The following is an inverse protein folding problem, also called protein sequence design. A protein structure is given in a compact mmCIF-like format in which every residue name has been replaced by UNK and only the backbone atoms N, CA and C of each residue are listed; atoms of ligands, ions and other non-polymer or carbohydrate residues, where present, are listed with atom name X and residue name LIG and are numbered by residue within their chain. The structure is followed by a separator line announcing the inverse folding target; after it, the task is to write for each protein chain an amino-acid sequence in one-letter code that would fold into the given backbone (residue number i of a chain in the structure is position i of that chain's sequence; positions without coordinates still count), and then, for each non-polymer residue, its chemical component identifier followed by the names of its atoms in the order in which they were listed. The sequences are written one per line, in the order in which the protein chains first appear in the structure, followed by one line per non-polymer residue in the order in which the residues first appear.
data_IF_580114681870
#
_entry.id   IF_580114681870
#
_cell.length_a   1.000
_cell.length_b   1.000
_cell.length_c   1.000
_cell.angle_alpha   90.00
_cell.angle_beta   90.00
_cell.angle_gamma   90.00
#
_symmetry.space_group_name_H-M   'P 1'
#
loop_
_entity.id
_entity.type
_entity.pdbx_description
1 polymer ?
#
# COMPACT_ATOMS: atom_id res chain seq x y z
N UNK A 1 0.46 0.04 24.34
CA UNK A 1 1.33 0.48 23.58
C UNK A 1 1.61 -1.01 22.64
N UNK A 2 1.08 -1.63 22.74
CA UNK A 2 1.64 -2.94 21.71
C UNK A 2 1.27 -2.78 20.23
N UNK A 3 0.69 -2.05 20.04
CA UNK A 3 0.49 -1.73 18.62
C UNK A 3 0.39 -0.42 18.13
N UNK A 4 0.97 -0.29 16.99
CA UNK A 4 1.77 1.25 16.21
C UNK A 4 0.39 2.06 15.21
N UNK A 5 -0.52 0.97 14.96
CA UNK A 5 -1.52 1.32 14.06
C UNK A 5 -2.83 -0.07 13.94
N UNK A 6 -3.89 0.60 13.37
CA UNK A 6 -4.90 -0.25 13.27
C UNK A 6 -5.42 0.13 11.84
N UNK A 7 -6.02 -1.38 11.50
CA UNK A 7 -6.09 -1.37 10.13
C UNK A 7 -8.17 -1.85 10.08
N UNK A 8 -8.62 -1.24 9.00
CA UNK A 8 -9.93 -1.17 8.36
C UNK A 8 -11.12 -0.74 9.86
N UNK A 9 -10.67 0.00 10.59
CA UNK A 9 -11.35 0.60 11.39
C UNK A 9 -11.81 1.80 10.79
N UNK A 10 -13.44 1.69 10.81
CA UNK A 10 -14.22 2.71 9.78
C UNK A 10 -14.93 3.80 10.83
N UNK A 11 -15.23 4.94 10.47
CA UNK A 11 -15.86 5.91 11.20
C UNK A 11 -14.97 6.97 11.96
N UNK A 12 -15.22 8.37 12.07
CA UNK A 12 -14.26 9.27 12.10
C UNK A 12 -14.53 9.28 14.13
N UNK A 13 -15.53 9.14 14.35
CA UNK A 13 -15.94 9.20 16.35
C UNK A 13 -15.25 7.61 16.38
N UNK A 14 -15.48 6.29 15.77
CA UNK A 14 -14.62 5.37 16.28
C UNK A 14 -13.00 5.42 16.44
N UNK A 15 -12.73 5.85 15.25
CA UNK A 15 -11.43 6.23 15.15
C UNK A 15 -10.94 7.42 16.44
N UNK A 16 -11.48 8.42 16.81
CA UNK A 16 -11.38 9.52 17.49
C UNK A 16 -11.18 8.94 19.22
N UNK A 17 -11.98 7.73 19.48
CA UNK A 17 -12.54 7.38 20.64
C UNK A 17 -11.19 5.96 20.87
N UNK A 18 -10.71 5.58 19.91
CA UNK A 18 -9.68 5.13 19.73
C UNK A 18 -8.16 5.79 20.28
N UNK A 19 -7.95 6.68 19.44
CA UNK A 19 -6.92 7.32 19.19
C UNK A 19 -7.05 8.05 20.68
N UNK A 20 -7.67 8.82 21.22
CA UNK A 20 -8.33 9.01 22.97
C UNK A 20 -7.62 7.77 23.70
N UNK A 21 -7.73 6.79 23.41
CA UNK A 21 -7.96 5.96 24.40
C UNK A 21 -5.48 5.10 24.50
N UNK A 22 -5.34 5.76 22.87
CA UNK A 22 -4.13 5.49 23.11
C UNK A 22 -3.43 6.72 23.45
N UNK A 23 -4.00 7.56 23.43
CA UNK A 23 -3.14 8.92 23.90
C UNK A 23 -3.27 9.10 25.17
N UNK A 24 -4.07 8.76 25.94
CA UNK A 24 -4.53 9.08 27.90
C UNK A 24 -4.70 7.93 28.26
N UNK A 25 -4.48 6.32 27.75
CA UNK A 25 -4.41 5.36 28.87
C UNK A 25 -3.27 4.40 27.90
N UNK A 26 -2.55 4.38 27.03
CA UNK A 26 -1.11 4.25 27.24
C UNK A 26 -0.18 4.40 27.62
N UNK A 27 1.28 3.66 28.12
CA UNK A 27 1.99 4.18 28.72
C UNK A 27 2.62 4.93 28.21
N UNK A 28 3.24 5.58 26.87
CA UNK A 28 3.96 6.25 26.19
C UNK A 28 3.43 7.75 25.78
N UNK A 29 1.61 7.07 25.51
CA UNK A 29 1.04 8.26 24.63
C UNK A 29 1.14 8.27 23.28
N UNK A 30 1.32 7.25 22.58
CA UNK A 30 1.93 7.64 21.06
C UNK A 30 1.15 7.52 20.11
N UNK A 31 0.50 8.25 19.59
CA UNK A 31 -0.83 8.07 18.34
C UNK A 31 -0.52 7.21 17.78
N UNK A 32 -1.83 6.30 16.93
CA UNK A 32 -1.83 5.21 16.61
C UNK A 32 -1.61 5.82 14.57
N UNK A 33 -1.85 5.22 14.01
CA UNK A 33 -1.91 5.44 12.28
C UNK A 33 -3.22 4.19 12.28
N UNK A 34 -3.81 4.74 11.51
CA UNK A 34 -5.61 4.28 11.01
C UNK A 34 -5.51 3.80 9.30
N UNK A 35 -5.15 2.78 9.26
CA UNK A 35 -4.74 2.30 7.75
C UNK A 35 -6.12 1.49 7.04
N UNK A 36 -6.71 1.44 6.05
CA UNK A 36 -7.43 1.18 5.03
C UNK A 36 -7.17 1.16 3.61
N UNK A 37 -7.64 -0.17 3.02
CA UNK A 37 -7.51 -0.06 1.87
C UNK A 37 -8.25 0.34 0.50
N UNK A 38 -8.00 1.71 0.13
CA UNK A 38 -8.43 3.08 -0.49
C UNK A 38 -8.03 2.61 -1.86
N UNK A 39 -8.21 1.65 -2.78
CA UNK A 39 -7.44 1.32 -3.90
C UNK A 39 -8.17 2.25 -5.19
N UNK A 40 -9.45 2.49 -5.37
CA UNK A 40 -10.37 3.04 -6.49
C UNK A 40 -11.28 3.54 -5.94
N UNK A 41 -11.34 4.37 -4.84
CA UNK A 41 -11.98 5.49 -4.35
C UNK A 41 -12.32 4.84 -2.78
N UNK A 42 -13.39 5.77 -1.60
CA UNK A 42 -13.53 5.72 -0.09
C UNK A 42 -14.82 5.26 -0.50
N UNK A 43 -15.63 6.34 -0.41
CA UNK A 43 -17.50 5.92 -0.80
C UNK A 43 -17.65 6.67 -2.01
N UNK A 44 -16.98 7.41 -2.50
CA UNK A 44 -16.74 7.94 -4.10
C UNK A 44 -16.37 6.60 -4.98
N UNK A 45 -16.90 5.88 -5.47
CA UNK A 45 -16.19 4.88 -6.45
C UNK A 45 -15.34 5.07 -8.10
N UNK A 46 -14.41 5.14 -7.94
CA UNK A 46 -14.01 5.27 -9.28
C UNK A 46 -14.05 3.74 -10.60
N UNK A 47 -13.09 3.60 -11.44
CA UNK A 47 -13.15 2.46 -12.01
C UNK A 47 -11.80 1.74 -11.49
N UNK A 48 -12.34 0.91 -11.79
CA UNK A 48 -10.84 -0.20 -11.37
C UNK A 48 -9.68 0.01 -11.76
N UNK A 49 -8.56 0.02 -10.86
CA UNK A 49 -7.19 0.44 -11.32
C UNK A 49 -7.04 0.13 -12.86
N UNK A 50 -7.05 -1.23 -13.29
CA UNK A 50 -7.40 -1.68 -14.99
C UNK A 50 -7.84 -0.84 -15.42
N UNK A 51 -9.24 -0.67 -15.11
CA UNK A 51 -9.85 0.36 -15.57
C UNK A 51 -9.71 2.24 -15.94
N UNK A 52 -9.31 2.41 -14.77
CA UNK A 52 -8.33 3.46 -15.02
C UNK A 52 -7.25 3.85 -15.95
N UNK A 53 -6.32 3.11 -15.78
CA UNK A 53 -5.78 2.64 -16.57
C UNK A 53 -5.75 2.70 -18.25
N UNK A 54 -6.32 3.03 -18.50
CA UNK A 54 -7.02 3.06 -19.65
C UNK A 54 -7.34 4.34 -20.63
N UNK A 55 -7.50 5.57 -19.51
CA UNK A 55 -7.83 6.58 -19.56
C UNK A 55 -6.47 7.34 -20.11
N UNK A 56 -5.35 6.58 -19.79
CA UNK A 56 -4.27 7.41 -20.35
C UNK A 56 -3.89 9.04 -19.62
N UNK A 57 -4.61 9.39 -18.57
CA UNK A 57 -4.92 10.65 -18.29
C UNK A 57 -4.62 10.34 -17.04
N UNK A 58 -3.08 11.01 -16.72
CA UNK A 58 -2.31 10.98 -15.14
C UNK A 58 -3.17 12.42 -14.28
N UNK A 59 -3.54 13.14 -14.95
CA UNK A 59 -4.54 14.07 -13.88
C UNK A 59 -5.49 13.94 -13.44
N UNK A 60 -6.31 13.00 -14.31
CA UNK A 60 -7.34 12.40 -13.83
C UNK A 60 -7.17 11.11 -12.56
N UNK A 61 -6.41 10.26 -12.90
CA UNK A 61 -6.09 9.35 -12.33
C UNK A 61 -5.10 10.45 -10.52
N UNK A 62 -4.28 11.24 -10.65
CA UNK A 62 -4.28 12.43 -9.40
C UNK A 62 -5.16 12.41 -8.82
N UNK A 63 -6.56 12.67 -9.73
CA UNK A 63 -7.51 13.58 -9.29
C UNK A 63 -8.46 12.58 -8.20
N UNK A 64 -8.67 11.49 -8.55
CA UNK A 64 -9.14 10.20 -8.07
C UNK A 64 -8.25 9.80 -6.49
N UNK A 65 -7.04 9.51 -6.55
CA UNK A 65 -6.46 9.37 -5.62
C UNK A 65 -6.49 10.67 -4.68
N UNK A 66 -6.82 11.94 -5.35
CA UNK A 66 -6.64 13.10 -4.32
C UNK A 66 -8.10 13.38 -3.68
N UNK A 67 -9.41 12.50 -4.54
CA UNK A 67 -10.60 12.59 -3.47
C UNK A 67 -10.61 11.26 -2.85
N UNK A 68 -10.07 10.15 -2.97
CA UNK A 68 -10.14 9.48 -2.01
C UNK A 68 -9.83 9.57 -1.09
N UNK A 69 -8.23 10.19 -0.93
CA UNK A 69 -7.80 10.46 0.48
C UNK A 69 -8.37 11.86 0.68
N UNK A 70 -9.34 12.49 0.47
CA UNK A 70 -10.13 13.67 1.22
C UNK A 70 -11.13 13.12 1.54
N UNK A 71 -11.92 11.83 1.05
CA UNK A 71 -13.18 11.33 1.24
C UNK A 71 -12.53 10.51 3.18
N UNK A 72 -11.21 9.33 2.61
CA UNK A 72 -11.00 8.47 3.58
C UNK A 72 -10.65 9.27 4.65
N UNK A 73 -9.92 10.50 4.84
CA UNK A 73 -8.95 11.48 6.16
C UNK A 73 -10.15 12.17 6.28
N UNK A 74 -11.24 12.13 5.70
CA UNK A 74 -12.49 13.13 6.33
C UNK A 74 -13.50 12.02 7.72
N UNK A 75 -12.73 10.42 6.92
CA UNK A 75 -13.32 9.07 7.98
C UNK A 75 -12.44 9.02 9.46
N UNK A 76 -11.51 9.82 9.59
CA UNK A 76 -10.27 9.81 10.29
C UNK A 76 -8.86 8.72 10.07
N UNK A 77 -9.16 8.38 8.60
CA UNK A 77 -7.97 7.33 7.90
C UNK A 77 -6.82 7.83 7.59
N UNK A 78 -5.65 7.63 8.00
CA UNK A 78 -4.54 8.76 7.91
C UNK A 78 -3.48 8.15 6.85
N UNK A 79 -3.68 6.58 6.32
CA UNK A 79 -3.25 5.51 5.76
C UNK A 79 -3.59 4.94 4.85
N UNK A 80 -3.09 4.82 3.48
CA UNK A 80 -4.36 4.04 2.76
C UNK A 80 -3.16 2.96 1.78
N UNK A 81 -3.57 1.54 1.80
CA UNK A 81 -2.75 0.18 1.22
C UNK A 81 -2.90 0.48 -0.48
N UNK A 82 -2.31 1.39 -0.48
CA UNK A 82 -2.30 2.19 -2.27
C UNK A 82 -1.80 3.18 -2.65
N UNK A 83 -0.96 2.90 -3.78
CA UNK A 83 -1.21 2.38 -5.11
C UNK A 83 -0.54 0.67 -5.01
N UNK A 84 -1.58 -0.20 -5.79
CA UNK A 84 -1.51 -1.37 -6.86
C UNK A 84 -0.16 -1.43 -7.48
N UNK A 85 1.18 -1.79 -7.80
CA UNK A 85 1.59 -1.34 -8.94
C UNK A 85 2.30 -2.60 -9.44
N UNK A 86 2.03 -3.78 -8.89
CA UNK A 86 2.07 -5.03 -9.81
C UNK A 86 2.09 -5.14 -10.87
N UNK A 87 2.86 -5.22 -11.91
CA UNK A 87 2.86 -5.46 -13.48
C UNK A 87 2.71 -7.42 -13.51
N UNK A 88 1.07 -7.10 -14.33
CA UNK A 88 0.59 -8.53 -14.49
C UNK A 88 0.70 -8.78 -16.12
N UNK A 89 1.21 -10.16 -16.24
CA UNK A 89 0.90 -9.96 -17.69
C UNK A 89 0.27 -11.72 -17.79
N UNK A 90 -0.37 -12.42 -17.06
CA UNK A 90 -1.21 -13.65 -16.99
C UNK A 90 -2.29 -13.25 -16.80
N UNK A 91 -3.25 -12.97 -17.23
CA UNK A 91 -5.08 -12.98 -16.89
C UNK A 91 -5.45 -13.68 -15.94
N UNK A 92 -4.78 -15.10 -15.88
CA UNK A 92 -5.51 -15.97 -14.86
C UNK A 92 -5.02 -15.63 -13.04
N UNK A 93 -4.12 -14.38 -13.21
CA UNK A 93 -3.90 -14.51 -11.66
C UNK A 93 -4.74 -13.11 -11.60
N UNK A 94 -5.85 -13.65 -9.94
CA UNK A 94 -6.74 -13.31 -9.48
C UNK A 94 -7.05 -11.70 -9.20
N UNK A 95 -5.89 -11.04 -9.14
CA UNK A 95 -5.38 -9.89 -8.24
C UNK A 95 -5.14 -8.47 -9.72
N UNK A 96 -5.50 -9.28 -10.94
CA UNK A 96 -4.80 -8.07 -12.06
C UNK A 96 -6.01 -6.95 -12.39
N UNK A 97 -7.13 -6.88 -11.77
CA UNK A 97 -8.03 -5.99 -11.57
C UNK A 97 -7.24 -4.92 -10.43
N UNK A 98 -6.70 -5.14 -9.70
CA UNK A 98 -5.84 -4.49 -8.73
C UNK A 98 -5.19 -3.03 -9.42
N UNK A 99 -4.47 -3.42 -10.38
CA UNK A 99 -2.93 -3.14 -10.91
C UNK A 99 -3.30 -2.48 -11.93
N UNK A 100 -2.36 -1.98 -12.84
CA UNK A 100 -2.24 -0.84 -13.75
C UNK A 100 -2.06 -1.77 -15.39
N UNK A 101 -2.23 -3.14 -15.09
CA UNK A 101 -1.37 -3.37 -16.31
C UNK A 101 -0.36 -4.25 -16.36
N UNK A 102 0.63 -4.31 -18.01
CA UNK A 102 1.39 -4.83 -17.75
C UNK A 102 2.52 -4.12 -18.54
N UNK A 103 2.31 -2.85 -18.89
CA UNK A 103 3.52 -2.00 -18.79
C UNK A 103 4.09 -1.30 -18.32
N UNK A 104 5.46 -1.75 -17.88
CA UNK A 104 6.13 -1.00 -16.67
C UNK A 104 6.41 0.79 -16.33
N UNK A 105 6.13 1.70 -17.54
CA UNK A 105 6.36 2.46 -17.89
C UNK A 105 5.10 3.49 -17.44
N UNK A 106 4.01 2.71 -17.89
CA UNK A 106 2.81 3.14 -18.21
C UNK A 106 2.20 3.05 -16.01
N UNK A 107 2.46 1.60 -15.94
CA UNK A 107 2.75 1.61 -13.82
C UNK A 107 3.57 2.68 -12.93
N UNK A 108 4.56 3.29 -13.52
CA UNK A 108 5.44 3.81 -13.05
C UNK A 108 4.81 5.45 -13.23
N UNK A 109 3.92 5.92 -13.91
CA UNK A 109 3.46 7.52 -14.53
C UNK A 109 2.34 7.23 -13.89
N UNK A 110 1.64 5.98 -13.50
CA UNK A 110 0.31 5.94 -12.61
C UNK A 110 0.58 6.27 -11.11
N UNK A 111 1.70 5.33 -10.56
CA UNK A 111 2.33 5.52 -9.71
C UNK A 111 2.67 6.50 -8.78
N UNK A 112 3.56 7.22 -9.29
CA UNK A 112 3.76 8.95 -9.52
C UNK A 112 1.99 10.00 -9.31
N UNK A 113 1.17 9.51 -10.08
CA UNK A 113 0.37 10.07 -9.76
C UNK A 113 -0.59 10.12 -8.39
N UNK A 114 -1.10 8.93 -8.58
CA UNK A 114 -1.52 8.19 -7.18
C UNK A 114 -1.13 8.65 -6.07
N UNK A 115 0.48 8.38 -5.44
CA UNK A 115 1.16 9.22 -4.68
C UNK A 115 0.79 10.35 -4.53
N UNK A 116 1.02 10.89 -5.38
CA UNK A 116 1.25 12.19 -5.55
C UNK A 116 -0.70 12.87 -5.11
N UNK A 117 -1.29 12.16 -5.54
CA UNK A 117 -2.79 12.52 -5.04
C UNK A 117 -3.42 11.96 -3.98
N UNK A 118 -2.33 10.99 -3.29
CA UNK A 118 -2.46 10.99 -1.72
C UNK A 118 -2.18 11.87 -1.18
N UNK A 119 -0.99 11.93 -1.32
CA UNK A 119 -0.17 12.84 -0.61
C UNK A 119 0.37 14.03 -0.40
N UNK A 120 -0.35 14.77 -1.50
CA UNK A 120 0.04 15.68 -2.09
C UNK A 120 1.42 16.26 -2.88
N UNK A 121 1.30 16.89 -3.80
CA UNK A 121 1.86 16.78 -4.98
C UNK A 121 3.49 17.67 -4.65
N UNK A 122 3.86 18.54 -3.88
CA UNK A 122 5.07 19.48 -3.25
C UNK A 122 5.62 18.12 -2.50
N UNK A 123 6.70 17.53 -3.21
CA UNK A 123 7.41 16.29 -2.14
C UNK A 123 7.96 17.43 -0.63
N UNK A 124 8.33 18.40 -0.66
CA UNK A 124 9.05 19.39 0.84
C UNK A 124 7.53 19.34 1.70
N UNK A 125 6.36 19.21 1.17
CA UNK A 125 4.89 19.71 1.75
C UNK A 125 4.24 18.55 2.11
N UNK A 126 4.10 17.60 1.67
CA UNK A 126 3.77 15.91 1.71
C UNK A 126 3.09 15.79 3.04
N UNK A 127 1.60 15.77 3.26
CA UNK A 127 1.05 14.95 4.45
C UNK A 127 0.93 16.10 5.42
N UNK A 128 0.81 17.38 4.58
CA UNK A 128 1.24 18.63 6.10
C UNK A 128 -0.54 18.89 6.11
N UNK A 129 -1.43 19.07 5.00
CA UNK A 129 -2.65 19.48 5.10
C UNK A 129 -3.74 17.71 5.81
N UNK A 130 -4.73 17.78 6.45
CA UNK A 130 -5.49 17.05 7.21
C UNK A 130 -6.95 16.35 5.85
N UNK A 131 -6.34 16.73 4.50
CA UNK A 131 -7.27 16.36 3.64
C UNK A 131 -6.15 14.76 3.12
N UNK A 132 -4.48 14.92 3.30
CA UNK A 132 -3.36 14.54 2.34
C UNK A 132 -3.17 13.16 3.75
N UNK A 133 -3.47 11.73 2.85
CA UNK A 133 -3.25 10.40 4.03
C UNK A 133 -1.70 9.93 3.49
N UNK A 134 -1.36 8.81 3.98
CA UNK A 134 0.27 7.94 3.66
C UNK A 134 -0.04 6.97 2.82
N UNK A 135 0.34 7.45 1.33
CA UNK A 135 0.31 5.99 0.90
C UNK A 135 1.07 4.91 0.82
N UNK A 136 0.57 3.88 0.41
CA UNK A 136 1.70 2.33 0.34
C UNK A 136 1.24 1.46 -0.28
N UNK A 137 2.66 1.93 -1.29
CA UNK A 137 2.86 0.80 -2.74
C UNK A 137 3.44 -0.34 -2.23
N UNK A 138 2.22 -1.43 -3.08
CA UNK A 138 1.95 -2.80 -2.90
C UNK A 138 2.54 -3.50 -4.43
N UNK A 139 2.34 -4.59 -4.34
CA UNK A 139 3.10 -5.59 -3.28
C UNK A 139 4.48 -6.11 -3.59
N UNK A 140 5.57 -5.61 -2.98
CA UNK A 140 6.61 -5.39 -3.27
C UNK A 140 7.72 -6.38 -2.51
N UNK A 141 7.76 -7.37 -3.98
CA UNK A 141 7.99 -7.05 -4.94
C UNK A 141 7.32 -8.24 -5.76
N UNK A 142 7.06 -8.63 -7.52
CA UNK A 142 7.45 -9.56 -8.10
C UNK A 142 5.82 -10.15 -7.97
N UNK A 143 4.65 -9.76 -7.58
CA UNK A 143 3.68 -10.54 -7.28
C UNK A 143 2.55 -11.01 -7.98
N UNK A 144 2.89 -10.21 -9.08
CA UNK A 144 1.56 -10.08 -10.54
C UNK A 144 2.79 -11.03 -11.35
N UNK A 145 3.86 -11.96 -11.13
CA UNK A 145 4.75 -12.54 -12.17
C UNK A 145 4.51 -14.47 -11.31
N UNK A 146 3.96 -14.10 -10.69
CA UNK A 146 3.82 -15.84 -10.22
C UNK A 146 3.65 -16.48 -11.02
N UNK A 147 4.27 -18.34 -11.07
CA UNK A 147 4.15 -19.09 -11.82
C UNK A 147 3.08 -19.66 -12.45
N UNK A 148 2.69 -20.45 -13.38
CA UNK A 148 1.33 -19.92 -13.94
C UNK A 148 0.52 -19.11 -13.85
N UNK A 149 0.51 -17.95 -13.45
CA UNK A 149 -0.50 -16.88 -13.11
C UNK A 149 -1.66 -17.11 -11.59
N UNK A 150 -0.75 -18.05 -10.79
CA UNK A 150 -1.03 -18.89 -9.53
C UNK A 150 -0.89 -17.50 -8.12
N UNK A 151 -1.69 -17.65 -7.58
CA UNK A 151 -1.33 -16.47 -6.32
C UNK A 151 -0.41 -16.90 -5.79
N UNK A 152 0.00 -16.48 -4.59
CA UNK A 152 1.45 -17.15 -3.74
C UNK A 152 2.43 -17.59 -4.10
N UNK A 153 2.37 -17.54 -5.26
CA UNK A 153 3.36 -19.12 -6.23
C UNK A 153 4.69 -18.39 -6.18
N UNK A 154 5.74 -19.00 -6.49
CA UNK A 154 6.82 -18.73 -6.78
C UNK A 154 6.70 -17.77 -8.21
N UNK A 155 8.44 -17.21 -8.13
CA UNK A 155 8.40 -16.20 -9.10
C UNK A 155 10.41 -16.55 -9.58
N UNK A 156 10.38 -17.02 -10.52
CA UNK A 156 11.83 -17.41 -11.08
C UNK A 156 11.87 -16.48 -11.90
N UNK A 157 13.05 -15.48 -12.36
CA UNK A 157 13.27 -14.36 -13.01
C UNK A 157 14.71 -13.72 -13.12
N UNK A 158 15.41 -13.23 -14.40
CA UNK A 158 16.79 -13.06 -13.96
C UNK A 158 16.45 -11.46 -13.40
N UNK A 159 17.24 -11.15 -12.93
CA UNK A 159 17.79 -9.61 -12.26
C UNK A 159 17.57 -8.66 -13.22
N UNK A 160 18.42 -8.55 -14.33
CA UNK A 160 17.53 -7.60 -15.57
C UNK A 160 16.30 -7.39 -16.10
N UNK A 161 15.51 -8.86 -16.15
CA UNK A 161 14.44 -8.84 -16.04
C UNK A 161 13.74 -7.94 -14.99
N UNK A 162 13.89 -7.96 -13.74
CA UNK A 162 13.64 -7.44 -12.66
C UNK A 162 13.70 -6.30 -12.52
N UNK A 163 14.61 -5.52 -12.92
CA UNK A 163 14.62 -3.84 -12.91
C UNK A 163 13.79 -3.40 -14.00
N UNK A 164 13.81 -3.88 -15.11
CA UNK A 164 13.58 -3.35 -16.30
C UNK A 164 11.76 -3.07 -16.93
N UNK A 165 11.09 -4.54 -15.95
CA UNK A 165 9.80 -4.61 -15.95
C UNK A 165 8.86 -4.47 -14.59
N UNK A 166 8.88 -5.36 -13.63
CA UNK A 166 8.60 -5.47 -12.57
C UNK A 166 9.33 -4.45 -10.99
N UNK A 167 10.54 -4.18 -10.88
CA UNK A 167 10.54 -3.25 -9.85
C UNK A 167 10.76 -1.92 -10.69
N UNK A 168 10.29 -1.45 -11.73
CA UNK A 168 10.35 0.05 -11.92
C UNK A 168 9.08 0.69 -11.88
N UNK A 169 7.85 0.36 -11.17
CA UNK A 169 6.80 0.94 -11.10
C UNK A 169 7.11 1.58 -9.43
N UNK A 170 7.41 0.56 -8.91
CA UNK A 170 7.83 0.51 -7.32
C UNK A 170 8.99 1.68 -7.26
N UNK A 171 10.38 1.68 -8.04
CA UNK A 171 10.98 2.61 -7.77
C UNK A 171 10.22 4.62 -8.24
N UNK A 172 9.34 3.99 -9.09
CA UNK A 172 8.54 5.43 -9.45
C UNK A 172 7.87 6.13 -8.27
N UNK A 173 7.32 4.71 -7.48
CA UNK A 173 6.84 5.45 -6.41
C UNK A 173 7.71 6.00 -5.23
N UNK A 174 8.34 5.43 -4.79
CA UNK A 174 9.83 5.71 -4.34
C UNK A 174 10.31 7.09 -4.39
N UNK A 175 10.33 7.59 -5.45
CA UNK A 175 10.75 8.87 -6.47
C UNK A 175 9.63 9.53 -6.05
N UNK A 176 8.05 9.26 -5.86
CA UNK A 176 7.38 10.75 -6.02
C UNK A 176 7.00 10.64 -4.41
N UNK A 177 8.07 9.92 -3.46
CA UNK A 177 8.26 10.17 -1.67
C UNK A 177 6.87 9.45 -0.99
N UNK A 178 6.57 8.24 -1.75
CA UNK A 178 5.55 7.33 -0.95
C UNK A 178 6.12 7.06 0.61
N UNK A 179 5.18 6.71 1.39
CA UNK A 179 5.75 6.83 2.99
C UNK A 179 5.80 5.55 3.57
N UNK A 180 5.01 4.46 2.75
CA UNK A 180 5.08 3.28 3.02
C UNK A 180 5.38 2.07 1.87
N UNK A 181 5.97 0.91 2.33
CA UNK A 181 5.84 0.03 1.19
C UNK A 181 5.17 -1.16 1.91
N UNK A 182 4.53 -2.18 1.13
CA UNK A 182 3.84 -3.40 1.85
C UNK A 182 4.34 -4.82 0.76
N UNK A 183 5.26 -5.58 1.79
CA UNK A 183 5.84 -6.81 1.64
C UNK A 183 4.76 -7.65 0.67
N UNK A 184 5.27 -8.41 -0.61
CA UNK A 184 4.54 -9.20 -1.10
C UNK A 184 4.69 -10.58 -0.56
N UNK A 185 3.83 -11.81 -0.75
CA UNK A 185 3.61 -13.22 -0.18
C UNK A 185 4.65 -14.27 -1.21
N UNK A 186 4.89 -13.63 -2.43
CA UNK A 186 5.54 -14.58 -3.15
C UNK A 186 7.18 -14.81 -2.87
N UNK A 187 7.58 -16.17 -3.30
CA UNK A 187 9.18 -16.38 -2.92
C UNK A 187 10.00 -15.82 -4.61
N UNK A 188 10.70 -15.15 -4.54
CA UNK A 188 11.52 -14.92 -5.28
C UNK A 188 13.21 -15.25 -5.42
N UNK A 189 13.49 -16.42 -6.33
CA UNK A 189 14.26 -17.44 -6.17
C UNK A 189 14.51 -17.78 -4.74
N UNK A 190 13.39 -18.60 -4.59
CA UNK A 190 13.37 -19.67 -3.11
C UNK A 190 13.69 -18.75 -1.80
N UNK A 191 13.60 -17.75 -1.85
CA UNK A 191 13.78 -16.61 -0.70
C UNK A 191 12.27 -15.83 -0.88
N UNK A 192 11.47 -16.07 0.48
CA UNK A 192 10.06 -15.05 0.31
C UNK A 192 10.26 -13.45 0.31
N UNK A 193 9.81 -12.77 -0.08
CA UNK A 193 10.21 -11.38 -0.53
C UNK A 193 10.45 -10.87 1.06
N UNK A 194 8.91 -10.94 1.90
CA UNK A 194 8.98 -10.31 3.73
C UNK A 194 10.33 -11.06 4.01
N UNK A 195 10.89 -12.07 3.80
CA UNK A 195 12.16 -12.28 4.56
C UNK A 195 13.76 -11.83 3.45
N UNK A 196 13.31 -11.33 2.40
CA UNK A 196 14.72 -11.01 1.51
C UNK A 196 15.19 -10.07 1.72
N UNK A 197 16.59 -10.10 2.39
CA UNK A 197 17.53 -9.28 2.26
C UNK A 197 17.68 -8.11 1.30
N UNK A 198 18.39 -8.93 0.23
CA UNK A 198 18.44 -8.16 -1.56
C UNK A 198 17.39 -7.04 -0.92
N UNK A 199 16.21 -7.64 -1.54
CA UNK A 199 14.74 -6.75 -1.99
C UNK A 199 14.63 -5.54 -1.11
N UNK A 200 14.30 -6.38 0.32
CA UNK A 200 14.03 -4.92 0.96
C UNK A 200 15.29 -4.05 1.79
N UNK A 201 16.40 -4.58 1.80
CA UNK A 201 17.54 -3.64 1.96
C UNK A 201 18.65 -3.13 0.90
N UNK A 202 19.03 -4.01 0.29
CA UNK A 202 19.75 -3.70 -0.56
C UNK A 202 19.07 -2.48 -1.88
N UNK A 203 18.23 -3.06 -2.27
CA UNK A 203 17.35 -2.59 -3.70
C UNK A 203 16.59 -1.41 -2.84
N UNK A 204 15.74 -1.61 -2.01
CA UNK A 204 14.70 -0.18 -1.62
C UNK A 204 15.31 0.51 -1.29
N UNK A 205 15.98 0.13 -0.25
CA UNK A 205 16.52 1.05 0.68
C UNK A 205 18.20 1.67 0.34
N UNK A 206 19.23 0.91 -0.03
CA UNK A 206 20.34 1.55 -0.33
C UNK A 206 20.50 1.99 -1.81
N UNK A 207 19.83 1.57 -2.75
CA UNK A 207 20.00 1.61 -4.14
C UNK A 207 18.45 2.66 -4.27
N UNK A 208 17.80 2.90 -4.25
CA UNK A 208 16.75 3.92 -4.25
C UNK A 208 16.26 4.66 -3.03
N UNK A 209 17.24 4.52 -1.78
CA UNK A 209 17.27 5.64 -0.82
C UNK A 209 15.64 5.77 -0.44
N UNK A 210 14.77 4.40 -0.34
CA UNK A 210 13.85 4.47 0.51
C UNK A 210 14.08 5.21 2.06
N UNK A 211 13.23 6.24 2.72
CA UNK A 211 13.78 5.92 4.10
C UNK A 211 12.13 6.17 4.98
N UNK A 212 11.41 5.73 4.19
CA UNK A 212 9.64 4.95 5.05
C UNK A 212 10.33 3.57 5.15
N UNK A 213 8.34 3.16 6.13
CA UNK A 213 8.57 2.15 6.90
C UNK A 213 8.05 0.92 5.53
N UNK A 214 8.84 -0.24 6.08
CA UNK A 214 7.95 -1.53 5.45
C UNK A 214 6.91 -2.09 6.09
N UNK A 215 5.62 -2.52 6.07
CA UNK A 215 5.05 -3.16 6.63
C UNK A 215 4.68 -4.70 5.73
N UNK A 216 5.00 -5.52 6.63
CA UNK A 216 4.05 -6.79 5.85
C UNK A 216 2.46 -6.76 5.42
N UNK A 217 1.96 -7.84 4.46
CA UNK A 217 0.90 -8.28 4.21
C UNK A 217 0.00 -8.78 4.85
N UNK A 218 -1.03 -8.64 4.87
CA UNK A 218 -2.00 -9.33 5.84
C UNK A 218 -1.11 -10.63 6.41
N UNK A 219 -0.78 -11.40 7.27
CA UNK A 219 -0.28 -12.71 8.00
C UNK A 219 0.90 -12.61 7.37
N UNK A 220 1.73 -11.96 6.78
CA UNK A 220 2.39 -11.69 5.71
C UNK A 220 4.39 -12.54 6.25
N UNK A 221 4.28 -12.62 7.50
CA UNK A 221 5.29 -12.95 8.84
C UNK A 221 4.67 -14.71 8.94
N UNK A 222 3.44 -15.05 9.40
CA UNK A 222 2.85 -16.64 9.57
C UNK A 222 3.03 -17.33 8.38
N UNK A 223 2.61 -16.27 6.90
CA UNK A 223 2.55 -17.43 5.76
C UNK A 223 4.21 -17.79 5.59
N UNK A 224 5.15 -17.35 6.19
CA UNK A 224 6.15 -17.92 5.31
C UNK A 224 6.68 -19.31 6.42
N UNK A 225 6.00 -19.24 7.16
CA UNK A 225 5.90 -20.94 8.44
C UNK A 225 5.86 -21.21 7.48
N UNK A 226 4.52 -21.49 6.41
CA UNK A 226 3.69 -22.30 5.44
C UNK A 226 4.96 -22.74 4.39
N UNK A 227 5.70 -21.69 3.67
CA UNK A 227 6.80 -22.18 3.36
C UNK A 227 8.27 -22.81 3.67
N UNK A 228 8.06 -23.41 4.67
CA UNK A 228 9.21 -24.32 5.17
C UNK A 228 10.12 -23.41 5.83
N UNK A 229 10.58 -22.30 6.22
CA UNK A 229 11.48 -20.92 6.19
C UNK A 229 12.17 -21.83 8.05
N UNK A 230 10.81 -21.82 8.49
CA UNK A 230 10.78 -21.90 10.22
C UNK A 230 9.72 -22.05 11.17
N UNK A 231 9.96 -21.86 12.32
CA UNK A 231 8.73 -21.43 13.42
C UNK A 231 8.33 -19.97 12.90
N UNK A 232 7.56 -19.25 13.80
CA UNK A 232 7.16 -18.15 13.92
C UNK A 232 7.90 -17.22 14.58
N UNK A 233 8.83 -17.67 15.51
CA UNK A 233 9.97 -16.95 15.61
C UNK A 233 11.43 -16.51 14.78
N UNK A 234 11.68 -17.78 14.08
CA UNK A 234 12.61 -17.73 12.74
C UNK A 234 12.41 -16.98 11.80
N UNK A 235 10.80 -16.67 11.66
CA UNK A 235 10.44 -15.95 10.00
C UNK A 235 10.36 -14.64 10.64
N UNK A 236 9.68 -14.63 11.60
CA UNK A 236 10.22 -13.00 12.34
C UNK A 236 11.25 -12.31 12.80
N UNK A 237 12.23 -13.16 13.10
CA UNK A 237 13.87 -12.93 12.94
C UNK A 237 14.38 -12.12 11.55
N UNK A 238 13.76 -13.63 10.70
CA UNK A 238 14.28 -13.22 8.88
C UNK A 238 14.02 -11.81 8.67
N UNK A 239 12.12 -11.65 9.06
CA UNK A 239 11.56 -10.88 8.07
C UNK A 239 11.98 -9.22 8.52
N UNK A 240 12.55 -9.27 10.38
CA UNK A 240 12.90 -7.57 10.64
C UNK A 240 14.61 -7.43 10.28
N UNK A 241 15.23 -8.57 10.29
CA UNK A 241 16.32 -8.68 9.46
C UNK A 241 16.58 -7.99 8.19
N UNK A 242 15.69 -8.62 7.72
CA UNK A 242 15.40 -7.97 5.96
C UNK A 242 15.40 -6.68 6.04
N UNK A 243 14.47 -6.17 6.70
CA UNK A 243 14.11 -4.99 6.94
C UNK A 243 12.56 -4.57 6.70
N UNK A 244 11.79 -5.54 7.39
CA UNK A 244 10.64 -5.28 7.28
C UNK A 244 10.42 -4.57 8.89
N UNK A 245 9.76 -3.68 9.01
CA UNK A 245 9.51 -2.73 10.37
C UNK A 245 7.84 -2.65 10.73
N UNK A 246 7.13 -3.23 10.35
CA UNK A 246 5.76 -3.80 10.84
C UNK A 246 5.30 -5.09 10.14
N UNK A 247 4.79 -5.35 11.32
CA UNK A 247 3.63 -6.92 11.07
C UNK A 247 2.16 -6.70 10.82
N UNK A 248 1.68 -6.96 10.09
CA UNK A 248 0.41 -7.03 9.85
C UNK A 248 0.35 -8.27 10.11
N UNK A 249 -0.51 -7.88 11.57
CA UNK A 249 -1.57 -9.16 12.22
C UNK A 249 -0.94 -11.01 12.50
N UNK A 250 0.27 -10.87 12.05
CA UNK A 250 0.90 -11.99 12.25
C UNK A 250 0.89 -12.41 13.95
N UNK A 251 1.25 -11.32 14.62
CA UNK A 251 1.77 -11.31 16.17
C UNK A 251 3.04 -11.79 15.95
N UNK A 252 3.46 -12.05 14.67
CA UNK A 252 5.24 -12.58 14.72
C UNK A 252 6.15 -11.55 15.94
N UNK A 253 5.98 -10.60 15.74
CA UNK A 253 6.78 -9.73 16.27
C UNK A 253 6.65 -9.14 17.63
N UNK A 254 4.96 -8.91 18.05
CA UNK A 254 4.72 -9.02 19.87
C UNK A 254 5.19 -10.12 20.47
N UNK A 255 5.18 -11.60 19.71
CA UNK A 255 5.25 -12.88 20.15
C UNK A 255 6.74 -13.15 20.35
N UNK A 256 7.82 -12.80 19.71
CA UNK A 256 9.14 -13.52 19.41
C UNK A 256 10.04 -12.50 19.83
N UNK A 257 9.70 -11.00 19.53
CA UNK A 257 11.15 -9.92 19.24
C UNK A 257 12.20 -10.41 20.61
N UNK A 258 11.18 -10.15 22.09
CA UNK A 258 11.95 -10.04 23.20
C UNK A 258 13.11 -11.58 23.14
N UNK A 259 12.50 -13.07 22.69
CA UNK A 259 13.06 -14.25 23.36
C UNK A 259 14.02 -14.23 21.89
N UNK A 260 13.78 -13.11 20.80
CA UNK A 260 14.95 -13.21 19.88
C UNK A 260 16.35 -12.27 19.99
N UNK A 261 15.75 -11.29 20.48
CA UNK A 261 16.56 -10.40 21.09
C UNK A 261 17.96 -11.51 22.45
N UNK A 262 17.15 -11.92 23.08
CA UNK A 262 18.06 -12.30 24.30
C UNK A 262 18.68 -13.59 23.53
N UNK A 263 18.11 -14.59 22.81
CA UNK A 263 19.34 -15.66 21.97
C UNK A 263 20.18 -14.91 20.72
N UNK A 264 20.63 -13.69 20.31
CA UNK A 264 21.25 -12.72 19.67
C UNK A 264 20.53 -13.13 17.96
N UNK A 265 19.00 -13.63 17.70
CA UNK A 265 18.99 -13.47 16.27
C UNK A 265 18.27 -12.45 16.03
N UNK A 266 18.31 -11.17 16.92
CA UNK A 266 18.31 -9.72 16.63
C UNK A 266 19.09 -8.75 17.15
N UNK A 267 19.57 -7.82 16.84
CA UNK A 267 20.00 -6.97 17.61
C UNK A 267 18.90 -6.08 18.04
N UNK A 268 19.52 -5.06 18.84
CA UNK A 268 18.54 -3.50 19.27
C UNK A 268 18.96 -3.02 18.35
N UNK A 269 20.16 -2.93 17.14
CA UNK A 269 20.15 -1.75 16.19
C UNK A 269 19.20 -1.96 15.26
N UNK A 270 18.70 -3.60 14.82
CA UNK A 270 18.11 -3.61 13.89
C UNK A 270 16.68 -3.27 14.49
N UNK A 271 15.93 -3.49 15.66
CA UNK A 271 14.76 -2.96 16.11
C UNK A 271 14.62 -1.47 16.04
N UNK A 272 15.89 -0.86 17.20
CA UNK A 272 15.29 0.42 16.79
C UNK A 272 15.51 1.37 15.86
N UNK A 273 15.51 1.26 14.64
CA UNK A 273 15.77 1.45 13.30
C UNK A 273 14.27 0.92 12.44
N UNK A 274 13.56 0.07 13.05
CA UNK A 274 12.32 -0.35 12.98
C UNK A 274 11.23 0.37 13.10
N UNK A 275 10.97 0.81 14.82
CA UNK A 275 10.79 1.62 15.34
C UNK A 275 10.78 2.60 15.37
N UNK A 276 11.96 3.48 15.17
CA UNK A 276 12.02 4.57 14.56
C UNK A 276 11.47 5.25 12.97
N UNK A 277 11.40 4.48 12.17
CA UNK A 277 10.76 4.78 10.80
C UNK A 277 9.83 4.39 10.73
N UNK A 278 8.83 3.60 11.95
CA UNK A 278 7.41 4.15 11.99
C UNK A 278 6.81 5.49 13.09
N UNK A 279 7.94 5.76 14.07
CA UNK A 279 7.60 6.93 14.55
C UNK A 279 7.87 8.17 13.72
N UNK A 280 8.91 8.25 13.10
CA UNK A 280 9.06 9.19 12.06
C UNK A 280 7.74 9.30 10.87
N UNK A 281 7.40 8.20 10.49
CA UNK A 281 6.05 7.71 9.36
C UNK A 281 4.55 9.01 10.51
N UNK A 282 4.78 8.91 12.21
CA UNK A 282 3.89 9.97 12.87
C UNK A 282 4.00 10.84 12.99
N UNK A 283 5.04 11.26 12.73
CA UNK A 283 5.85 12.58 12.81
C UNK A 283 5.36 13.04 11.57
N UNK A 284 6.10 12.75 10.08
CA UNK A 284 5.66 13.30 8.94
C UNK A 284 3.79 13.47 9.13
N UNK A 285 3.27 12.61 9.71
CA UNK A 285 1.52 12.67 9.08
C UNK A 285 0.83 13.91 10.28
N UNK A 286 1.99 14.86 10.99
CA UNK A 286 1.77 15.58 12.08
C UNK A 286 0.93 15.19 13.49
N UNK A 287 1.23 14.23 13.59
CA UNK A 287 0.27 13.05 14.62
C UNK A 287 0.83 13.17 16.30
N UNK A 288 1.78 14.44 16.42
CA UNK A 288 2.62 14.24 17.29
C UNK A 288 2.64 15.58 17.35
N UNK A 289 2.47 16.51 16.91
CA UNK A 289 1.87 17.92 17.03
C UNK A 289 0.34 17.99 17.23
N UNK A 290 -0.40 17.48 16.50
CA UNK A 290 -1.69 16.92 16.69
C UNK A 290 -2.63 15.54 16.24
N UNK A 291 -2.63 14.81 17.40
CA UNK A 291 -2.96 13.30 17.26
C UNK A 291 -3.87 12.89 17.00
N UNK A 292 -4.97 14.12 16.69
CA UNK A 292 -6.43 14.41 16.32
C UNK A 292 -6.71 15.25 14.90
N UNK A 293 -5.54 15.62 14.35
CA UNK A 293 -5.75 16.28 13.14
C UNK A 293 -6.30 15.49 11.89
N UNK A 294 -7.22 14.36 11.86
CA UNK A 294 -7.93 13.58 11.38
C UNK A 294 -9.23 13.36 11.69
N UNK A 295 -9.31 13.66 13.08
CA UNK A 295 -10.88 13.08 13.93
C UNK A 295 -11.71 14.80 13.99
N UNK A 296 -12.10 15.33 12.70
CA UNK A 296 -12.91 16.46 12.99
C UNK A 296 -14.36 15.40 12.41
N UNK A 297 -14.91 15.43 13.65
CA UNK A 297 -16.68 15.56 12.66
C UNK A 297 -17.27 15.59 12.27
N UNK A 298 -17.30 16.99 11.65
CA UNK A 298 -17.33 18.01 10.99
C UNK A 298 -17.38 17.88 9.15
N UNK A 299 -16.16 16.91 9.13
CA UNK A 299 -15.96 16.52 7.98
C UNK A 299 -16.45 15.81 7.34
N UNK A 300 -16.81 14.03 7.88
CA UNK A 300 -17.78 13.32 6.81
C UNK A 300 -19.34 13.76 6.16
N UNK A 301 -19.75 14.83 6.90
CA UNK A 301 -20.72 15.68 6.06
C UNK A 301 -20.57 16.01 4.97
N UNK A 302 -19.71 16.97 5.18
CA UNK A 302 -18.81 18.13 4.32
C UNK A 302 -18.51 17.20 2.55
N UNK A 303 -17.62 16.33 3.10
CA UNK A 303 -16.29 16.16 2.22
C UNK A 303 -16.41 14.74 1.75
N UNK A 304 -17.48 14.07 2.48
CA UNK A 304 -17.71 12.46 1.76
C UNK A 304 -18.30 12.33 0.64
N UNK A 305 -18.62 11.54 -0.39
CA UNK A 305 -19.80 11.71 -1.37
C UNK A 305 -20.10 12.59 -2.00
N UNK A 306 -19.71 14.03 -2.03
CA UNK A 306 -20.58 14.90 -2.16
C UNK A 306 -20.76 14.90 -4.33
N UNK A 307 -22.08 15.30 -4.62
CA UNK A 307 -22.29 15.87 -5.65
C UNK A 307 -20.63 15.79 -6.62
N UNK A 308 -19.76 16.83 -6.60
CA UNK A 308 -18.87 16.83 -7.10
C UNK A 308 -17.18 15.76 -7.29
N UNK A 309 -17.25 15.38 -6.31
CA UNK A 309 -16.90 13.64 -6.40
C UNK A 309 -17.61 12.85 -7.33
N UNK A 310 -18.95 12.77 -7.28
CA UNK A 310 -19.51 11.78 -7.95
C UNK A 310 -19.29 12.31 -9.58
N UNK A 311 -19.64 13.73 -10.17
CA UNK A 311 -19.71 14.07 -11.06
C UNK A 311 -18.32 13.83 -12.28
N UNK A 312 -17.00 13.89 -10.92
CA UNK A 312 -15.65 13.91 -11.49
C UNK A 312 -15.80 12.09 -11.61
N UNK A 313 -16.15 11.36 -10.87
CA UNK A 313 -15.90 9.98 -10.94
C UNK A 313 -16.77 9.79 -12.02
N UNK A 314 -17.56 10.02 -12.49
CA UNK A 314 -19.01 9.35 -13.69
C UNK A 314 -17.67 9.91 -14.99
N UNK A 315 -17.51 11.86 -14.61
CA UNK A 315 -16.41 11.59 -16.18
C UNK A 315 -15.69 10.82 -16.42
N UNK A 316 -13.96 10.66 -15.17
CA UNK A 316 -12.62 9.62 -15.11
C UNK A 316 -13.77 8.34 -15.79
N UNK A 317 -15.02 7.76 -15.78
CA UNK A 317 -15.13 6.54 -15.98
C UNK A 317 -15.63 6.62 -17.39
N UNK A 318 -16.20 7.58 -18.03
CA UNK A 318 -16.47 7.89 -19.67
C UNK A 318 -14.95 7.90 -20.05
N UNK A 319 -14.18 8.46 -19.83
CA UNK A 319 -12.90 8.90 -20.44
C UNK A 319 -11.88 7.28 -20.10
N UNK A 320 -12.48 6.62 -20.01
CA UNK A 320 -11.59 5.08 -18.95
C UNK A 320 -12.12 3.79 -20.01
N UNK A 321 -13.67 4.22 -20.87
CA UNK A 321 -13.96 3.31 -22.22
C UNK A 321 -12.86 2.93 -23.44
N UNK A 322 -12.76 1.77 -23.79
CA UNK A 322 -11.79 1.66 -25.15
C UNK A 322 -13.07 0.64 -25.68
N UNK A 323 -13.20 1.71 -27.21
CA UNK A 323 -14.18 1.32 -27.89
C UNK A 323 -13.14 -0.12 -28.90
N UNK A 324 -14.27 -1.05 -28.87
CA UNK A 324 -13.27 -1.98 -29.51
C UNK A 324 -14.15 -2.16 -30.88
N UNK A 325 -13.54 -2.66 -32.18
CA UNK A 325 -14.17 -2.97 -32.99
C UNK A 325 -15.37 -3.73 -33.25
N UNK A 326 -16.58 -2.92 -33.85
CA UNK A 326 -17.43 -3.52 -33.57
C UNK A 326 -17.89 -5.08 -34.59
N UNK A 327 -16.59 -5.29 -35.87
CA UNK A 327 -16.68 -6.66 -36.57
C UNK A 327 -16.20 -7.81 -35.02
N UNK A 328 -15.87 -7.42 -34.17
CA UNK A 328 -15.47 -8.41 -32.93
C UNK A 328 -16.62 -8.86 -31.98
N UNK A 329 -17.40 -8.38 -32.20
CA UNK A 329 -18.56 -8.14 -31.06
C UNK A 329 -19.79 -8.61 -31.83
N UNK A 330 -20.22 -8.72 -33.14
CA UNK A 330 -21.08 -8.74 -33.70
C UNK A 330 -22.04 -10.06 -33.78
N UNK A 331 -21.32 -11.04 -33.03
CA UNK A 331 -21.80 -12.49 -33.20
C UNK A 331 -22.54 -12.53 -31.72
N UNK A 332 -22.15 -11.02 -30.46
CA UNK A 332 -23.13 -11.16 -29.73
C UNK A 332 -24.11 -9.68 -29.72
N UNK A 333 -24.27 -9.37 -30.97
CA UNK A 333 -24.99 -7.55 -30.30
C UNK A 333 -26.23 -8.18 -31.87
N UNK A 334 -26.39 -9.35 -31.90
CA UNK A 334 -27.52 -9.56 -33.00
C UNK A 334 -28.54 -9.72 -32.20
N UNK A 335 -30.17 -9.01 -32.83
CA UNK A 335 -30.81 -8.37 -32.38
C UNK A 335 -31.43 -9.77 -31.49
N UNK A 336 -31.17 -11.01 -32.23
CA UNK A 336 -31.54 -12.37 -31.69
C UNK A 336 -31.14 -12.67 -30.39
N UNK A 337 -30.13 -12.04 -30.44
CA UNK A 337 -29.37 -12.83 -28.32
C UNK A 337 -29.78 -10.89 -27.72
N UNK A 338 -30.13 -10.02 -27.77
CA UNK A 338 -31.18 -8.70 -27.56
C UNK A 338 -32.47 -9.08 -27.09
#
# INVERSE_FOLDING_TARGET
GWVGGLLNLKGVEKIRDVQKLAIEKSRLGIPLIFGMDVVHGYETIFPIPLGLSCSWDMDAIRKSARIAATEASADGISWTFSPMVDISRDPRWGRVSEGNGEDPFLGGAIAKAMVSGYQGVDLNNQLKRNDEIMACVKHFALYGAGEAGRDYNTVDMSRNRMFNEYLYPYQAAVEAGVGSVMASFNEIDGVPATANKWLMTDVLRKQWGFDGFVVTDFTGISEMVAHGIGDLQTVSARALNAGVDMDMVSEGFIGTIKKSIAEGKIDMETLDKACRRILEAKYKLGLFDNPYKYCDLKRPERDIFTKEHRDVARKIASESFVPVSYTHLRAHETEADL
#
